data_IF_004407286411
#
_entry.id   IF_004407286411
#
_cell.length_a   1.000
_cell.length_b   1.000
_cell.length_c   1.000
_cell.angle_alpha   90.00
_cell.angle_beta   90.00
_cell.angle_gamma   90.00
#
_symmetry.space_group_name_H-M   'P 1'
#
loop_
_entity.id
_entity.type
_entity.pdbx_description
1 polymer ?
#
# COMPACT_ATOMS: atom_id res chain seq x y z
N UNK A 1 -23.25 19.56 23.28
CA UNK A 1 -23.32 18.64 23.09
C UNK A 1 -22.10 17.98 22.41
N UNK A 2 -21.44 17.30 23.31
CA UNK A 2 -20.38 17.16 22.93
C UNK A 2 -20.21 15.95 21.51
N UNK A 3 -19.75 16.36 20.75
CA UNK A 3 -19.27 15.01 19.75
C UNK A 3 -18.51 13.46 20.45
N UNK A 4 -19.51 12.86 20.26
CA UNK A 4 -18.90 11.72 20.56
C UNK A 4 -17.63 11.32 20.37
N UNK A 5 -16.05 11.33 20.33
CA UNK A 5 -15.24 11.15 20.29
C UNK A 5 -14.97 9.71 19.57
N UNK A 6 -15.00 9.52 17.95
CA UNK A 6 -14.83 8.11 17.19
C UNK A 6 -13.40 7.95 17.56
N UNK A 7 -13.29 6.78 17.37
CA UNK A 7 -12.11 6.07 17.91
C UNK A 7 -11.39 5.79 16.14
N UNK A 8 -9.85 5.78 16.30
CA UNK A 8 -9.04 6.07 15.16
C UNK A 8 -9.28 5.57 14.46
N UNK A 9 -9.55 4.02 14.30
CA UNK A 9 -9.74 3.16 13.75
C UNK A 9 -11.14 3.52 12.83
N UNK A 10 -12.26 3.90 13.32
CA UNK A 10 -13.37 4.61 12.72
C UNK A 10 -13.11 5.72 11.99
N UNK A 11 -12.48 6.50 12.38
CA UNK A 11 -12.04 8.02 11.25
C UNK A 11 -11.27 7.29 10.14
N UNK A 12 -10.27 6.71 10.13
CA UNK A 12 -9.01 6.24 9.22
C UNK A 12 -9.26 4.84 8.43
N UNK A 13 -10.33 4.25 9.04
CA UNK A 13 -10.75 2.74 7.82
C UNK A 13 -12.30 2.92 7.80
N UNK A 14 -13.10 2.90 8.95
CA UNK A 14 -14.18 2.93 8.43
C UNK A 14 -14.99 4.04 8.07
N UNK A 15 -14.62 5.05 8.13
CA UNK A 15 -15.43 6.32 7.80
C UNK A 15 -15.42 6.42 5.95
N UNK A 16 -13.89 6.52 5.38
CA UNK A 16 -14.16 6.12 4.06
C UNK A 16 -14.46 5.22 3.23
N UNK A 17 -14.19 4.05 4.10
CA UNK A 17 -15.05 2.53 2.94
C UNK A 17 -16.83 3.17 2.94
N UNK A 18 -17.14 3.81 4.22
CA UNK A 18 -18.61 3.80 4.45
C UNK A 18 -18.79 5.12 3.24
N UNK A 19 -18.39 6.43 3.19
CA UNK A 19 -18.49 7.64 2.37
C UNK A 19 -18.70 7.08 1.22
N UNK A 20 -17.77 6.08 0.38
CA UNK A 20 -17.52 5.67 -0.64
C UNK A 20 -18.90 4.70 -1.24
N UNK A 21 -19.21 3.68 -0.34
CA UNK A 21 -20.27 3.06 -0.34
C UNK A 21 -21.55 3.82 -0.11
N UNK A 22 -21.60 4.59 0.22
CA UNK A 22 -22.74 5.54 -0.01
C UNK A 22 -22.60 6.37 -1.28
N UNK A 23 -21.63 6.34 -2.21
CA UNK A 23 -21.53 7.31 -3.28
C UNK A 23 -21.66 6.09 -4.43
N UNK A 24 -22.45 5.19 -3.67
CA UNK A 24 -22.50 3.86 -5.18
C UNK A 24 -21.52 2.95 -5.40
N UNK A 25 -20.10 2.72 -5.05
CA UNK A 25 -19.22 2.36 -5.28
C UNK A 25 -19.55 1.05 -4.80
N UNK A 26 -19.33 -0.46 -5.35
CA UNK A 26 -19.58 -1.69 -5.16
C UNK A 26 -18.39 -1.92 -4.12
N UNK A 27 -18.82 -3.15 -2.99
CA UNK A 27 -17.48 -3.93 -2.28
C UNK A 27 -16.58 -4.51 -2.78
N UNK A 28 -17.07 -5.02 -4.33
CA UNK A 28 -15.63 -5.39 -4.76
C UNK A 28 -14.85 -4.32 -5.30
N UNK A 29 -15.15 -3.04 -5.84
CA UNK A 29 -14.52 -2.20 -6.27
C UNK A 29 -13.82 -1.37 -4.81
N UNK A 30 -14.21 -1.31 -3.88
CA UNK A 30 -13.22 -0.92 -2.50
C UNK A 30 -12.04 -2.08 -2.45
N UNK A 31 -13.01 -3.20 -2.32
CA UNK A 31 -12.29 -4.19 -1.91
C UNK A 31 -10.24 -4.49 -3.01
N UNK A 32 -10.90 -4.06 -4.14
CA UNK A 32 -9.70 -4.13 -5.12
C UNK A 32 -8.80 -2.89 -4.45
N UNK A 33 -9.57 -1.45 -4.74
CA UNK A 33 -8.59 -0.33 -4.57
C UNK A 33 -7.85 -0.65 -2.97
N UNK A 34 -8.60 -1.35 -1.50
CA UNK A 34 -7.37 -1.65 -0.66
C UNK A 34 -6.43 -2.42 -0.74
N UNK A 35 -6.65 -3.54 -1.87
CA UNK A 35 -5.88 -4.44 -1.99
C UNK A 35 -4.27 -3.88 -2.39
N UNK A 36 -4.99 -2.94 -3.76
CA UNK A 36 -3.79 -2.27 -4.49
C UNK A 36 -2.99 -1.59 -3.72
N UNK A 37 -3.59 -0.48 -2.64
CA UNK A 37 -3.26 0.46 -1.94
C UNK A 37 -2.33 0.12 -0.89
N UNK A 38 -2.72 -1.47 -0.39
CA UNK A 38 -1.84 -1.71 0.71
C UNK A 38 -0.34 -2.32 -0.08
N UNK A 39 -0.22 -3.51 -1.41
CA UNK A 39 0.53 -4.05 -1.56
C UNK A 39 1.61 -3.16 -2.50
N UNK A 40 1.08 -2.34 -3.00
CA UNK A 40 1.91 -1.08 -3.46
C UNK A 40 2.04 0.07 -2.82
N UNK A 41 1.52 0.06 -1.43
CA UNK A 41 1.77 0.69 -0.12
C UNK A 41 3.43 0.57 0.50
N UNK A 42 3.58 -1.20 0.42
CA UNK A 42 4.57 -1.76 0.75
C UNK A 42 5.82 -1.51 -0.24
N UNK A 43 5.83 -0.91 -1.51
CA UNK A 43 6.69 -1.32 -2.33
C UNK A 43 8.14 -1.02 -1.80
N UNK A 44 9.48 -1.47 -2.05
CA UNK A 44 10.09 -1.16 -0.93
C UNK A 44 11.22 -0.26 -1.49
N UNK A 45 10.41 0.66 -2.40
CA UNK A 45 11.34 2.10 -3.15
C UNK A 45 10.65 2.82 -2.52
N UNK A 46 11.52 3.57 -1.15
CA UNK A 46 10.63 4.99 -0.47
C UNK A 46 10.77 5.89 -1.67
N UNK A 47 9.29 7.09 -1.20
CA UNK A 47 8.96 7.65 -2.93
C UNK A 47 8.55 7.17 -3.96
N UNK A 48 8.92 6.29 -4.40
CA UNK A 48 8.45 5.67 -5.26
C UNK A 48 6.59 5.00 -5.74
N UNK A 49 6.20 4.77 -4.82
CA UNK A 49 5.14 4.15 -4.53
C UNK A 49 3.68 4.91 -4.74
N UNK A 50 3.60 6.41 -4.19
CA UNK A 50 2.69 7.13 -5.08
C UNK A 50 3.00 7.31 -6.38
N UNK A 51 3.89 7.29 -7.26
CA UNK A 51 4.31 7.08 -8.71
C UNK A 51 3.60 5.82 -9.03
N UNK A 52 3.78 4.92 -8.55
CA UNK A 52 3.43 3.40 -8.50
C UNK A 52 2.23 3.08 -8.83
N UNK A 53 1.11 3.62 -7.05
CA UNK A 53 0.09 3.83 -7.19
C UNK A 53 -0.83 3.88 -8.05
N UNK A 54 -0.50 5.89 -8.70
CA UNK A 54 -0.89 6.30 -10.26
C UNK A 54 -1.28 5.85 -10.76
N UNK A 55 0.07 5.09 -11.31
CA UNK A 55 0.41 4.31 -12.55
C UNK A 55 -0.66 3.05 -13.01
N UNK A 56 -0.80 2.28 -11.51
CA UNK A 56 -1.70 0.98 -11.59
C UNK A 56 -3.56 1.48 -11.42
N UNK A 57 -3.53 2.67 -10.33
CA UNK A 57 -4.94 3.02 -9.84
C UNK A 57 -5.50 4.13 -11.16
N UNK A 58 -5.17 4.81 -11.88
CA UNK A 58 -5.79 5.15 -12.98
C UNK A 58 -5.80 4.57 -14.24
N UNK A 59 -4.94 3.46 -15.16
CA UNK A 59 -5.57 2.78 -16.32
C UNK A 59 -6.58 2.20 -15.72
N UNK A 60 -6.31 1.02 -14.37
CA UNK A 60 -7.48 0.53 -13.77
C UNK A 60 -8.62 0.85 -12.88
N UNK A 61 -8.96 2.21 -13.22
CA UNK A 61 -10.07 2.91 -12.88
C UNK A 61 -10.36 2.40 -11.18
N UNK A 62 -9.52 2.65 -10.60
CA UNK A 62 -9.33 2.10 -9.09
C UNK A 62 -10.41 3.38 -8.25
N UNK A 63 -10.67 3.15 -7.03
CA UNK A 63 -11.34 3.99 -6.31
C UNK A 63 -10.04 4.89 -5.45
N UNK A 64 -10.08 5.72 -5.84
CA UNK A 64 -8.62 6.91 -6.12
C UNK A 64 -8.56 7.20 -4.22
N UNK A 65 -9.48 7.72 -4.18
CA UNK A 65 -9.58 7.92 -2.32
C UNK A 65 -9.32 6.77 -1.64
N UNK A 66 -9.82 5.75 -1.65
CA UNK A 66 -9.59 4.16 -1.21
C UNK A 66 -8.15 3.67 -1.40
N UNK A 67 -7.62 4.14 -2.13
CA UNK A 67 -6.41 3.57 -2.95
C UNK A 67 -5.32 4.29 -1.78
N UNK A 68 -5.04 5.55 -1.96
CA UNK A 68 -4.43 6.32 -1.54
C UNK A 68 -4.70 6.21 0.22
N UNK A 69 -5.46 6.17 0.56
CA UNK A 69 -6.05 5.70 2.05
C UNK A 69 -5.29 4.79 2.46
N UNK A 70 -5.58 3.88 2.42
CA UNK A 70 -4.76 2.22 2.25
C UNK A 70 -3.49 2.52 1.79
N UNK A 71 -2.78 3.13 1.15
CA UNK A 71 -1.41 3.37 0.85
C UNK A 71 -0.58 4.10 2.14
N UNK A 72 -1.55 5.01 2.51
CA UNK A 72 -1.07 5.66 3.27
C UNK A 72 -0.90 4.86 4.82
N UNK A 73 -2.09 3.90 5.06
CA UNK A 73 -1.80 3.02 6.49
C UNK A 73 -0.91 1.79 6.22
N UNK A 74 -0.57 1.76 4.87
CA UNK A 74 0.37 0.88 4.91
C UNK A 74 1.84 1.24 4.96
N UNK A 75 2.01 2.64 4.96
CA UNK A 75 3.61 3.37 5.21
C UNK A 75 3.88 2.62 6.49
N UNK A 76 3.91 2.89 7.37
CA UNK A 76 4.67 2.01 8.76
C UNK A 76 4.89 0.68 8.48
N UNK A 77 4.26 0.00 8.03
CA UNK A 77 4.67 -1.55 7.61
C UNK A 77 5.44 -1.29 6.29
N UNK A 78 5.53 -0.63 5.12
CA UNK A 78 6.90 0.07 4.22
C UNK A 78 7.99 0.00 5.12
N UNK A 79 8.20 0.46 5.95
CA UNK A 79 9.29 1.00 6.40
C UNK A 79 10.15 -0.14 7.68
N UNK A 80 8.95 -0.65 8.32
CA UNK A 80 9.10 -2.42 9.14
C UNK A 80 9.50 -3.15 7.81
N UNK A 81 8.83 -3.23 6.62
CA UNK A 81 10.01 -4.64 5.79
C UNK A 81 11.02 -4.11 4.53
N UNK A 82 11.14 -2.90 4.54
CA UNK A 82 11.88 -3.00 3.34
C UNK A 82 13.11 -3.25 3.54
N UNK A 83 13.69 -3.31 4.70
CA UNK A 83 14.82 -4.18 5.21
C UNK A 83 15.09 -5.80 5.13
N UNK A 84 13.48 -6.25 5.55
CA UNK A 84 13.12 -7.37 5.27
C UNK A 84 13.07 -7.70 3.16
N UNK A 85 12.98 -6.99 2.40
CA UNK A 85 12.92 -7.23 1.20
C UNK A 85 14.41 -7.37 0.48
N UNK A 86 14.96 -6.37 0.99
CA UNK A 86 16.59 -6.35 0.51
C UNK A 86 17.44 -7.44 1.33
N UNK A 87 16.74 -7.60 2.23
CA UNK A 87 17.53 -8.81 2.77
C UNK A 87 17.20 -10.82 2.17
N UNK A 88 16.04 -10.64 1.90
CA UNK A 88 15.19 -11.83 1.28
C UNK A 88 15.97 -11.64 0.23
N UNK A 89 15.97 -10.68 -1.12
CA UNK A 89 16.37 -10.65 -1.84
C UNK A 89 18.08 -10.94 -2.07
N UNK A 90 18.76 -10.42 -1.39
CA UNK A 90 20.11 -10.68 -1.18
C UNK A 90 20.39 -11.98 -0.59
N UNK A 91 19.66 -12.64 -0.30
CA UNK A 91 19.76 -14.10 0.08
C UNK A 91 19.21 -14.94 -1.43
N UNK A 92 17.95 -14.76 -1.75
CA UNK A 92 17.29 -15.20 -3.03
C UNK A 92 18.40 -15.11 -4.33
N UNK A 93 19.13 -13.83 -4.59
CA UNK A 93 20.12 -14.24 -5.47
C UNK A 93 21.68 -14.41 -4.98
N UNK A 94 22.09 -14.73 -3.80
CA UNK A 94 23.00 -15.38 -3.75
C UNK A 94 24.25 -13.61 -2.98
N UNK A 95 23.60 -12.68 -3.37
CA UNK A 95 24.61 -11.44 -3.19
C UNK A 95 24.95 -11.38 -1.84
N UNK A 96 26.83 -10.69 -1.92
CA UNK A 96 27.09 -9.94 -1.06
C UNK A 96 25.85 -9.21 -0.27
N UNK A 97 26.17 -9.28 1.18
CA UNK A 97 25.03 -7.60 2.18
C UNK A 97 26.06 -6.98 2.29
N UNK A 98 24.95 -5.80 1.83
CA UNK A 98 25.39 -4.69 1.70
C UNK A 98 24.90 -4.24 3.21
N UNK A 99 25.55 -3.27 4.13
CA UNK A 99 25.66 -2.57 4.96
C UNK A 99 24.29 -1.44 5.21
N UNK A 100 23.24 -1.64 4.94
CA UNK A 100 22.41 -0.51 4.61
C UNK A 100 21.99 0.22 6.06
N UNK A 101 22.63 1.60 5.76
CA UNK A 101 21.83 2.57 7.01
C UNK A 101 21.31 3.48 6.53
N UNK A 102 19.91 3.80 6.44
CA UNK A 102 18.93 4.73 5.77
C UNK A 102 19.56 6.19 5.77
N UNK A 103 19.41 6.55 6.86
CA UNK A 103 20.40 8.36 7.31
C UNK A 103 21.50 8.45 5.75
N UNK A 104 22.69 7.44 5.91
CA UNK A 104 23.95 7.64 5.30
C UNK A 104 23.61 7.10 3.89
N UNK A 105 22.94 6.41 3.23
CA UNK A 105 22.30 6.27 1.82
C UNK A 105 21.51 7.93 1.85
N UNK A 106 20.57 8.36 2.18
CA UNK A 106 19.97 9.24 1.78
C UNK A 106 21.23 10.37 1.81
N UNK A 107 21.73 10.82 2.29
CA UNK A 107 22.84 11.90 2.49
C UNK A 107 23.91 11.36 0.88
N UNK A 108 24.40 9.74 1.20
CA UNK A 108 25.53 9.38 -0.15
C UNK A 108 24.45 9.37 -1.27
N UNK A 109 23.14 9.72 -1.47
CA UNK A 109 22.02 9.70 -2.66
C UNK A 109 22.51 10.93 -3.13
N UNK A 110 22.06 12.45 -2.09
CA UNK A 110 22.24 13.47 -2.66
C UNK A 110 23.27 14.05 -2.77
N UNK A 111 24.54 13.72 -2.47
CA UNK A 111 25.90 14.19 -2.39
C UNK A 111 26.71 13.33 -3.78
N UNK A 112 26.48 12.02 -3.96
CA UNK A 112 27.29 11.15 -5.58
C UNK A 112 25.94 9.91 -5.42
N UNK A 113 25.24 10.43 -6.40
CA UNK A 113 24.01 9.76 -7.19
C UNK A 113 24.58 9.02 -8.26
N UNK A 114 25.38 8.72 -8.72
CA UNK A 114 26.31 8.02 -9.96
C UNK A 114 26.51 6.66 -9.34
N UNK A 115 27.68 7.16 -7.97
CA UNK A 115 28.06 6.28 -7.12
C UNK A 115 27.29 5.30 -6.96
N UNK A 116 25.75 5.70 -5.45
CA UNK A 116 25.22 5.59 -5.14
C UNK A 116 24.20 4.93 -5.92
N UNK A 117 23.80 4.43 -7.28
CA UNK A 117 23.34 3.41 -8.07
C UNK A 117 24.19 2.18 -8.42
N UNK A 118 25.87 2.81 -8.43
CA UNK A 118 26.69 1.23 -8.48
C UNK A 118 26.58 0.59 -6.88
N UNK A 119 27.05 1.24 -6.31
CA UNK A 119 26.75 0.47 -4.47
C UNK A 119 25.62 -0.23 -4.16
N UNK A 120 24.12 0.30 -4.45
CA UNK A 120 22.96 -0.23 -3.84
C UNK A 120 22.06 -0.24 -5.06
N UNK A 121 22.04 0.04 -6.16
CA UNK A 121 20.70 -0.18 -7.16
C UNK A 121 20.70 -2.11 -7.59
N UNK A 122 21.57 -2.64 -7.26
CA UNK A 122 21.40 -4.24 -7.42
C UNK A 122 20.55 -4.30 -6.13
N UNK A 123 21.16 -3.87 -4.87
CA UNK A 123 20.42 -4.79 -3.85
C UNK A 123 18.75 -4.30 -3.54
N UNK A 124 18.58 -3.04 -4.45
CA UNK A 124 16.95 -2.46 -4.43
C UNK A 124 16.62 -3.33 -5.46
N UNK A 125 17.01 -3.98 -6.69
CA UNK A 125 16.55 -4.59 -7.59
C UNK A 125 16.08 -6.04 -7.14
N UNK A 126 16.99 -6.52 -6.02
CA UNK A 126 16.51 -8.17 -5.60
C UNK A 126 15.56 -7.56 -4.00
N UNK A 127 15.62 -6.77 -3.90
CA UNK A 127 14.71 -5.95 -3.37
C UNK A 127 12.87 -6.29 -3.95
N UNK A 128 12.78 -5.62 -4.98
CA UNK A 128 11.90 -5.42 -5.62
C UNK A 128 11.52 -6.75 -6.59
N UNK A 129 12.37 -7.69 -6.61
CA UNK A 129 12.28 -9.26 -6.87
C UNK A 129 11.55 -10.00 -6.15
N UNK A 130 11.67 -9.62 -4.82
CA UNK A 130 10.94 -10.46 -3.89
C UNK A 130 9.94 -10.01 -3.99
N UNK A 131 9.45 -8.48 -3.73
CA UNK A 131 8.38 -7.90 -3.55
C UNK A 131 7.15 -8.27 -4.96
N UNK A 132 8.23 -8.29 -6.28
CA UNK A 132 7.27 -8.89 -7.01
C UNK A 132 6.78 -10.42 -7.36
N UNK A 133 7.42 -11.65 -6.66
CA UNK A 133 6.60 -12.66 -5.89
C UNK A 133 6.22 -12.49 -5.11
N UNK A 134 6.11 -11.85 -4.14
CA UNK A 134 5.00 -11.63 -2.81
C UNK A 134 4.12 -11.07 -2.94
N UNK A 135 3.50 -9.81 -4.00
CA UNK A 135 2.66 -8.94 -4.04
C UNK A 135 1.60 -9.22 -4.82
N UNK A 136 1.64 -11.05 -5.92
CA UNK A 136 0.27 -11.02 -6.40
C UNK A 136 -0.18 -12.11 -4.72
N UNK A 137 0.33 -12.50 -4.40
CA UNK A 137 -0.13 -13.69 -3.29
C UNK A 137 -1.03 -12.32 -2.13
N UNK A 138 -0.56 -11.59 -1.97
CA UNK A 138 -0.65 -10.75 -0.94
C UNK A 138 -1.96 -9.82 -1.09
N UNK A 139 -2.00 -9.43 -2.48
CA UNK A 139 -3.08 -8.83 -3.35
C UNK A 139 -4.34 -9.75 -3.63
N UNK A 140 -3.95 -11.18 -3.34
CA UNK A 140 -5.29 -11.85 -3.46
C UNK A 140 -5.63 -11.78 -2.39
N UNK A 141 -4.72 -12.63 -1.11
CA UNK A 141 -5.03 -12.68 0.04
C UNK A 141 -5.90 -11.62 1.01
N UNK A 142 -5.09 -10.20 0.34
CA UNK A 142 -5.89 -8.75 0.78
C UNK A 142 -7.78 -8.71 0.20
N UNK A 143 -7.45 -8.84 -0.94
CA UNK A 143 -8.90 -8.61 -1.53
C UNK A 143 -9.94 -9.67 -1.21
N UNK A 144 -9.51 -11.14 -0.98
CA UNK A 144 -10.36 -12.03 -0.64
C UNK A 144 -11.06 -12.03 0.58
N UNK A 145 -9.69 -11.49 1.41
CA UNK A 145 -10.31 -11.13 3.17
C UNK A 145 -11.02 -10.26 3.46
N UNK A 146 -11.17 -9.15 2.62
CA UNK A 146 -11.45 -7.75 2.64
C UNK A 146 -12.61 -7.65 1.99
N UNK A 147 -13.10 -8.26 1.04
CA UNK A 147 -14.45 -8.26 0.63
C UNK A 147 -15.43 -8.83 1.69
N UNK A 148 -15.49 -9.82 2.39
CA UNK A 148 -17.00 -10.58 2.63
C UNK A 148 -16.82 -8.77 3.86
N UNK A 149 -15.86 -8.54 4.32
CA UNK A 149 -15.85 -7.55 5.57
C UNK A 149 -16.77 -6.56 4.95
N UNK A 150 -16.39 -5.62 3.69
CA UNK A 150 -16.86 -4.72 2.53
C UNK A 150 -18.36 -5.03 2.60
N UNK A 151 -18.61 -6.22 1.69
CA UNK A 151 -19.85 -6.58 1.84
C UNK A 151 -20.84 -6.38 2.81
N UNK A 152 -20.44 -7.29 3.90
CA UNK A 152 -21.20 -6.99 5.56
C UNK A 152 -21.37 -5.89 5.89
N UNK A 153 -20.49 -4.49 5.48
CA UNK A 153 -20.37 -3.11 5.73
C UNK A 153 -21.69 -2.49 5.03
N UNK A 154 -21.49 -3.07 3.91
CA UNK A 154 -22.85 -2.56 2.92
C UNK A 154 -24.07 -3.04 3.15
N UNK A 155 -24.26 -4.17 4.16
CA UNK A 155 -25.76 -4.65 3.90
C UNK A 155 -25.96 -4.17 5.43
N UNK A 156 -25.37 -3.95 6.43
CA UNK A 156 -25.83 -3.50 7.76
C UNK A 156 -25.98 -1.94 7.65
N UNK A 157 -25.78 -1.06 6.34
CA UNK A 157 -25.73 0.31 6.25
C UNK A 157 -27.07 0.51 4.91
N UNK A 158 -28.28 -0.37 5.29
CA UNK A 158 -28.76 -0.40 3.47
C UNK A 158 -28.38 1.49 3.12
N UNK A 159 -27.89 1.43 2.08
CA UNK A 159 -27.76 2.66 1.61
C UNK A 159 -28.95 3.43 1.64
N UNK A 160 -29.46 4.74 2.04
CA UNK A 160 -30.32 5.32 2.71
C UNK A 160 -31.01 5.60 1.05
N UNK A 161 -32.13 5.56 0.15
CA UNK A 161 -32.69 5.65 -0.81
C UNK A 161 -33.18 6.96 -0.48
N UNK A 162 -32.67 8.05 -1.26
CA UNK A 162 -33.48 9.10 -1.01
C UNK A 162 -34.66 8.75 -2.44
N UNK A 163 -35.75 8.34 -2.20
CA UNK A 163 -37.21 8.24 -2.55
C UNK A 163 -37.52 9.52 -2.46
N UNK A 164 -38.35 10.10 -4.23
CA UNK A 164 -38.38 10.53 -4.95
C UNK A 164 -38.10 11.90 -5.19
#
# INVERSE_FOLDING_TARGET
>A
MTPKKTGPWRRWVVNPIMQQLTQGTTPAKISQAIAYGITLGIFPIIGSNTLLTLLAGVPLKLNQPILQAFKTLAYPLQWALILGFYRAGEWLFNAPHVSIHIPSMIERFFAEPIPFFKDYGMTALYGIAVWCLVAPVLMAVIYFSSKPLIEHLATRNPLRPSTP
#
